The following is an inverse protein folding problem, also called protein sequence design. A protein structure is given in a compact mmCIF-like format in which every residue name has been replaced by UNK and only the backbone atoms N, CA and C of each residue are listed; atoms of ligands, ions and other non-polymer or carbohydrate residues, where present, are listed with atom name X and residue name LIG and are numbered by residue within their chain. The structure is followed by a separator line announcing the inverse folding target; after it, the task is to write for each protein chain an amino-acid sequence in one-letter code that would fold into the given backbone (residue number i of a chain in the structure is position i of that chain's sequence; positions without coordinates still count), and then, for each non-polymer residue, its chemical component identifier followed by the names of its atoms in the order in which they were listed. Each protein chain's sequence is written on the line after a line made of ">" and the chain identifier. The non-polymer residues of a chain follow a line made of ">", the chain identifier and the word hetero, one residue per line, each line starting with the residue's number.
data_IF_481417200975
#
_entry.id   IF_481417200975
#
_cell.length_a   1.000
_cell.length_b   1.000
_cell.length_c   1.000
_cell.angle_alpha   90.00
_cell.angle_beta   90.00
_cell.angle_gamma   90.00
#
_symmetry.space_group_name_H-M   'P 1'
#
loop_
_entity.id
_entity.type
_entity.pdbx_description
1 polymer ?
#
# COMPACT_ATOMS: atom_id res chain seq x y z
N UNK A 1 -7.39 -17.26 16.75
CA UNK A 1 -5.67 -17.00 16.10
C UNK A 1 -6.16 -15.11 16.17
N UNK A 2 -5.12 -14.27 16.68
CA UNK A 2 -5.30 -13.01 16.34
C UNK A 2 -4.63 -12.80 15.28
N UNK A 3 -5.27 -12.00 13.98
CA UNK A 3 -4.86 -11.73 12.38
C UNK A 3 -4.47 -10.14 12.51
N UNK A 4 -5.18 -9.59 13.03
CA UNK A 4 -5.02 -8.17 13.12
C UNK A 4 -3.81 -7.56 13.61
N UNK A 5 -3.37 -7.76 14.92
CA UNK A 5 -1.90 -7.29 15.36
C UNK A 5 -1.16 -8.57 15.81
N UNK A 6 0.34 -7.59 15.36
CA UNK A 6 1.51 -8.59 15.88
C UNK A 6 1.93 -9.53 17.17
N UNK A 7 2.51 -9.96 17.69
CA UNK A 7 2.68 -10.40 19.12
C UNK A 7 3.70 -9.40 19.53
N UNK A 8 4.04 -9.01 20.65
CA UNK A 8 4.67 -8.34 21.22
C UNK A 8 6.44 -8.47 20.50
N UNK A 9 6.81 -9.48 19.80
CA UNK A 9 8.13 -9.47 19.16
C UNK A 9 7.80 -9.03 17.71
N UNK A 10 6.85 -8.17 17.20
CA UNK A 10 6.32 -7.87 15.64
C UNK A 10 6.07 -9.34 14.63
N UNK A 11 5.61 -10.15 15.18
CA UNK A 11 5.16 -11.63 14.06
C UNK A 11 3.66 -11.55 14.04
N UNK A 12 3.23 -11.73 12.86
CA UNK A 12 2.02 -12.19 12.61
C UNK A 12 2.44 -13.43 12.46
N UNK A 13 1.94 -14.62 12.97
CA UNK A 13 2.46 -15.54 12.76
C UNK A 13 3.62 -16.24 13.41
N UNK A 14 4.51 -16.47 12.21
CA UNK A 14 5.93 -16.90 11.69
C UNK A 14 6.50 -15.51 10.96
N UNK A 15 5.40 -14.88 10.22
CA UNK A 15 6.38 -13.62 9.91
C UNK A 15 6.25 -12.22 10.62
N UNK A 16 7.08 -11.39 10.03
CA UNK A 16 7.77 -10.26 10.50
C UNK A 16 8.87 -10.31 11.39
N UNK A 17 8.59 -9.53 12.29
CA UNK A 17 10.24 -9.23 13.42
C UNK A 17 10.63 -7.89 13.17
N UNK A 18 11.78 -7.39 13.49
CA UNK A 18 12.95 -6.70 13.20
C UNK A 18 14.15 -7.67 12.50
N UNK A 19 14.22 -7.47 11.25
CA UNK A 19 15.57 -8.15 10.97
C UNK A 19 16.83 -6.66 11.00
N UNK A 20 17.04 -6.56 11.78
CA UNK A 20 17.80 -4.88 11.11
C UNK A 20 19.56 -5.04 11.48
N UNK A 21 20.43 -4.12 11.29
CA UNK A 21 21.88 -3.47 11.35
C UNK A 21 21.73 -3.64 12.98
N UNK A 22 22.51 -4.00 13.79
CA UNK A 22 22.71 -2.79 15.19
C UNK A 22 22.36 -1.56 15.41
N UNK A 23 23.23 -1.09 14.59
CA UNK A 23 22.94 0.78 14.19
C UNK A 23 21.52 1.42 14.09
N UNK A 24 20.74 0.25 12.96
CA UNK A 24 19.22 0.81 13.57
C UNK A 24 18.65 0.73 14.47
N UNK A 25 19.31 0.07 15.76
CA UNK A 25 18.20 -1.02 16.87
C UNK A 25 17.60 0.28 17.92
N UNK A 26 18.38 1.37 18.23
CA UNK A 26 18.08 2.68 18.76
C UNK A 26 16.61 3.03 17.92
N UNK A 27 17.00 3.35 16.57
CA UNK A 27 15.69 4.47 15.91
C UNK A 27 14.49 3.21 16.18
N UNK A 28 14.48 2.02 15.83
CA UNK A 28 13.09 1.04 15.65
C UNK A 28 13.10 1.27 17.12
N UNK A 29 13.55 0.69 18.12
CA UNK A 29 13.50 0.88 19.67
C UNK A 29 12.81 1.93 20.10
N UNK A 30 13.40 3.12 19.67
CA UNK A 30 12.35 4.13 20.02
C UNK A 30 11.09 4.57 19.23
N UNK A 31 11.03 3.85 18.15
CA UNK A 31 9.47 4.09 17.13
C UNK A 31 9.03 2.75 18.11
N UNK A 32 9.22 1.65 18.25
CA UNK A 32 8.67 0.61 19.27
C UNK A 32 7.99 0.46 20.33
N UNK A 33 8.71 1.67 21.67
CA UNK A 33 8.21 1.84 22.56
C UNK A 33 7.49 3.26 22.43
N UNK A 34 7.22 3.90 21.70
CA UNK A 34 6.40 5.05 21.79
C UNK A 34 5.08 5.14 20.70
N UNK A 35 5.47 4.31 19.48
CA UNK A 35 3.97 4.36 18.63
C UNK A 35 2.58 4.33 19.26
N UNK A 36 2.86 3.18 19.65
CA UNK A 36 1.40 3.18 20.29
C UNK A 36 0.40 4.23 21.26
N UNK A 37 1.68 4.55 21.98
CA UNK A 37 1.27 5.73 23.20
C UNK A 37 0.81 6.74 22.55
N UNK A 38 1.95 7.16 21.75
CA UNK A 38 1.74 8.46 20.64
C UNK A 38 -0.07 8.52 20.07
N UNK A 39 0.07 7.14 18.95
CA UNK A 39 -0.91 7.23 17.89
C UNK A 39 -2.41 6.94 18.86
N UNK A 40 -2.47 6.13 19.71
CA UNK A 40 -3.56 6.35 20.59
C UNK A 40 -3.85 7.24 21.97
N UNK A 41 -3.50 8.04 21.50
CA UNK A 41 -3.54 9.48 22.72
C UNK A 41 -4.76 10.35 21.97
N UNK A 42 -5.82 10.61 23.01
CA UNK A 42 -6.60 11.77 22.57
C UNK A 42 -6.03 12.88 21.57
N UNK A 43 -5.06 13.70 22.14
CA UNK A 43 -4.75 14.71 21.10
C UNK A 43 -4.29 14.28 20.13
N UNK A 44 -3.10 12.87 19.86
CA UNK A 44 -2.57 12.99 18.64
C UNK A 44 -3.87 12.44 17.38
N UNK A 45 -4.98 11.55 17.98
CA UNK A 45 -5.92 11.44 17.22
C UNK A 45 -7.47 12.54 17.16
N UNK A 46 -7.44 13.58 17.70
CA UNK A 46 -8.05 14.68 17.22
C UNK A 46 -7.11 15.59 16.07
N UNK A 47 -6.05 15.59 16.65
CA UNK A 47 -5.07 16.75 15.30
C UNK A 47 -5.40 15.19 13.55
N UNK A 48 -4.82 14.04 13.92
CA UNK A 48 -5.09 13.29 13.28
C UNK A 48 -6.61 12.85 12.16
N UNK A 49 -7.72 12.92 13.11
CA UNK A 49 -8.63 12.75 12.57
C UNK A 49 -9.06 14.60 11.87
N UNK A 50 -8.52 15.47 12.10
CA UNK A 50 -9.26 16.72 11.61
C UNK A 50 -8.63 16.66 10.47
N UNK A 51 -6.98 16.67 10.24
CA UNK A 51 -6.25 16.55 8.72
C UNK A 51 -7.04 15.36 7.91
N UNK A 52 -7.54 14.19 8.34
CA UNK A 52 -7.82 13.13 8.12
C UNK A 52 -9.75 13.75 7.10
N UNK A 53 -10.34 14.92 7.67
CA UNK A 53 -11.63 15.08 7.21
C UNK A 53 -10.92 16.45 6.59
N UNK A 54 -10.55 17.05 6.69
CA UNK A 54 -10.71 18.79 6.52
C UNK A 54 -9.27 18.91 5.39
N UNK A 55 -8.20 18.40 5.75
CA UNK A 55 -6.98 17.84 4.14
C UNK A 55 -7.33 17.13 3.58
N UNK A 56 -7.76 15.92 3.98
CA UNK A 56 -7.41 15.20 2.52
C UNK A 56 -8.77 14.55 2.23
N UNK A 57 -10.06 15.07 2.96
CA UNK A 57 -11.50 14.99 2.17
C UNK A 57 -11.94 13.88 2.94
N UNK A 58 -11.44 13.42 3.88
CA UNK A 58 -12.52 11.96 4.48
C UNK A 58 -13.87 12.20 5.33
N UNK A 59 -14.56 11.42 5.39
CA UNK A 59 -14.26 9.83 4.63
C UNK A 59 -14.57 9.76 2.99
N UNK A 60 -13.93 8.88 2.69
CA UNK A 60 -13.91 8.42 1.18
C UNK A 60 -15.55 7.56 0.93
N UNK A 61 -15.99 8.06 -0.69
CA UNK A 61 -17.18 7.74 -0.87
C UNK A 61 -17.64 6.03 -1.36
N UNK A 62 -18.19 5.58 -0.56
CA UNK A 62 -18.53 3.36 -0.84
C UNK A 62 -19.71 3.62 -2.09
N UNK A 63 -18.90 3.95 -3.00
CA UNK A 63 -19.82 3.84 -4.64
C UNK A 63 -20.41 2.60 -4.94
N UNK A 64 -21.86 2.37 -4.98
CA UNK A 64 -22.52 1.37 -5.51
C UNK A 64 -22.37 1.64 -7.22
N UNK A 65 -21.38 0.77 -7.85
CA UNK A 65 -20.95 0.45 -9.18
C UNK A 65 -22.06 0.04 -10.00
N UNK A 66 -23.07 0.62 -10.54
CA UNK A 66 -24.32 -0.01 -11.32
C UNK A 66 -24.82 -0.95 -12.46
N UNK A 67 -23.28 -0.31 -13.61
CA UNK A 67 -22.93 -0.92 -14.58
C UNK A 67 -22.22 -2.20 -14.58
N UNK A 68 -21.36 -2.08 -13.73
CA UNK A 68 -19.93 -3.12 -13.31
C UNK A 68 -20.62 -4.42 -12.17
N UNK A 69 -21.99 -3.93 -11.81
CA UNK A 69 -22.98 -5.48 -11.04
C UNK A 69 -23.61 -5.92 -11.52
N UNK A 70 -24.44 -4.73 -13.06
CA UNK A 70 -25.35 -5.48 -14.00
C UNK A 70 -24.44 -6.74 -14.57
N UNK A 71 -22.82 -6.07 -14.97
CA UNK A 71 -22.35 -6.68 -16.14
C UNK A 71 -21.81 -8.26 -15.36
N UNK A 72 -21.98 -8.64 -14.08
CA UNK A 72 -20.87 -9.34 -13.62
C UNK A 72 -21.97 -10.08 -12.14
N UNK A 73 -23.38 -9.64 -12.50
CA UNK A 73 -24.28 -10.16 -11.49
C UNK A 73 -24.55 -10.20 -10.32
N UNK A 74 -23.82 -9.05 -9.97
CA UNK A 74 -23.28 -9.33 -8.46
C UNK A 74 -23.24 -7.33 -7.73
N UNK A 75 -23.42 -7.56 -6.34
CA UNK A 75 -23.46 -6.17 -5.98
C UNK A 75 -22.08 -5.36 -5.85
N UNK A 76 -21.85 -4.62 -6.70
CA UNK A 76 -20.45 -4.64 -6.59
C UNK A 76 -20.05 -2.51 -5.61
N UNK A 77 -19.54 -2.60 -4.70
CA UNK A 77 -19.28 -1.56 -4.54
C UNK A 77 -17.63 -0.95 -4.17
N UNK A 78 -17.23 0.06 -5.08
CA UNK A 78 -16.32 0.32 -4.81
C UNK A 78 -15.93 1.47 -4.01
N UNK A 79 -14.68 1.76 -3.08
CA UNK A 79 -14.23 2.11 -1.87
C UNK A 79 -13.17 2.97 -2.52
N UNK A 80 -13.49 4.65 -2.65
CA UNK A 80 -12.83 5.38 -3.21
C UNK A 80 -12.08 5.92 -2.62
N UNK A 81 -10.63 5.38 -2.74
CA UNK A 81 -9.51 6.01 -2.31
C UNK A 81 -9.39 6.45 -3.04
N UNK A 82 -9.19 6.48 -4.81
CA UNK A 82 -8.83 7.86 -5.54
C UNK A 82 -9.56 8.88 -5.35
N UNK A 83 -9.92 9.29 -4.64
CA UNK A 83 -10.38 10.68 -4.12
C UNK A 83 -10.00 11.09 -3.01
N UNK A 84 -9.09 10.58 -2.31
CA UNK A 84 -7.84 11.46 -1.73
C UNK A 84 -7.33 12.36 -1.70
N UNK A 85 -7.08 13.50 -1.11
CA UNK A 85 -6.07 14.61 -1.50
C UNK A 85 -4.90 13.70 -1.83
N UNK A 86 -4.08 13.92 -2.93
CA UNK A 86 -2.81 13.52 -3.16
C UNK A 86 -3.14 12.40 -4.33
N UNK A 87 -4.52 12.03 -4.44
CA UNK A 87 -4.87 10.85 -5.13
C UNK A 87 -4.65 9.26 -5.28
N UNK A 88 -4.36 8.97 -3.63
CA UNK A 88 -4.73 7.53 -3.38
C UNK A 88 -4.50 7.36 -1.95
N UNK A 89 -4.72 6.23 -1.78
CA UNK A 89 -4.76 5.83 0.06
C UNK A 89 -3.17 6.28 0.71
N UNK A 90 -2.12 6.45 0.25
CA UNK A 90 -0.96 6.61 0.78
C UNK A 90 -0.40 7.92 1.76
N UNK A 91 -2.05 9.07 1.31
CA UNK A 91 -1.83 10.11 2.35
C UNK A 91 -1.96 9.76 3.38
N UNK A 92 -2.91 8.60 3.76
CA UNK A 92 -3.40 8.10 5.13
C UNK A 92 -2.14 8.29 5.91
N UNK A 93 -1.62 7.29 5.90
CA UNK A 93 -0.49 6.92 6.16
C UNK A 93 0.78 7.86 6.18
N UNK A 94 1.08 8.53 5.13
CA UNK A 94 2.08 10.02 5.41
C UNK A 94 2.12 10.81 6.23
N UNK A 95 0.53 11.25 6.62
CA UNK A 95 0.29 12.00 7.50
C UNK A 95 0.28 11.54 9.19
N UNK A 96 -0.34 10.32 9.13
CA UNK A 96 0.12 9.41 10.45
C UNK A 96 1.31 9.62 10.92
N UNK A 97 2.24 8.96 10.14
CA UNK A 97 3.85 8.99 10.45
C UNK A 97 4.61 10.52 10.85
N UNK A 98 4.36 11.35 9.40
CA UNK A 98 4.90 12.50 9.92
C UNK A 98 4.33 13.47 11.22
N UNK A 99 3.44 13.30 11.44
CA UNK A 99 2.30 13.43 12.82
C UNK A 99 3.19 12.94 14.08
N UNK A 100 3.59 11.81 13.89
CA UNK A 100 4.00 10.74 14.93
C UNK A 100 5.50 11.33 15.08
N UNK A 101 6.41 11.24 13.92
CA UNK A 101 7.66 12.21 14.35
C UNK A 101 7.53 13.92 14.64
N UNK A 102 6.68 14.45 14.40
CA UNK A 102 6.88 15.77 15.28
C UNK A 102 6.49 15.17 16.36
N UNK A 103 5.54 14.17 16.70
CA UNK A 103 5.62 14.20 18.38
C UNK A 103 6.57 13.46 18.85
N UNK A 104 7.64 12.97 18.72
CA UNK A 104 9.08 11.73 18.42
C UNK A 104 10.12 13.49 18.53
N UNK A 105 9.69 14.64 18.17
CA UNK A 105 10.39 15.66 18.34
C UNK A 105 11.17 15.39 17.16
N UNK A 106 11.39 14.95 15.76
CA UNK A 106 11.93 15.03 14.56
C UNK A 106 11.96 16.13 14.01
N UNK A 107 12.84 16.75 13.21
CA UNK A 107 12.76 17.80 12.19
C UNK A 107 12.71 17.39 10.78
N UNK A 108 13.30 16.29 10.53
CA UNK A 108 13.65 15.74 8.97
C UNK A 108 12.99 14.37 8.52
N UNK A 109 12.63 14.73 7.76
CA UNK A 109 11.59 13.04 7.45
C UNK A 109 12.58 12.43 5.95
N UNK A 110 12.42 11.12 6.05
CA UNK A 110 13.77 10.48 4.60
C UNK A 110 12.15 9.19 4.31
N UNK A 111 11.97 9.56 2.89
CA UNK A 111 11.79 7.83 2.25
C UNK A 111 11.77 7.85 1.15
N UNK A 112 11.21 6.70 1.03
CA UNK A 112 11.49 5.91 -0.53
C UNK A 112 10.55 6.21 -1.29
N UNK A 113 10.88 5.70 -3.11
CA UNK A 113 9.91 5.84 -3.74
C UNK A 113 10.10 5.51 -5.14
N UNK A 114 8.93 5.06 -5.38
CA UNK A 114 9.51 3.72 -6.70
C UNK A 114 8.56 4.40 -8.09
N UNK A 115 7.02 4.39 -8.01
CA UNK A 115 6.09 5.30 -8.90
C UNK A 115 6.03 6.13 -8.32
N UNK A 116 6.91 6.97 -7.25
CA UNK A 116 6.32 8.56 -7.07
C UNK A 116 5.38 8.84 -6.01
N UNK A 117 4.17 7.99 -5.79
CA UNK A 117 2.99 8.25 -5.14
C UNK A 117 3.27 8.49 -3.47
N UNK A 118 3.75 7.63 -3.55
CA UNK A 118 4.41 7.34 -1.68
C UNK A 118 5.30 8.39 -1.67
N UNK A 119 6.37 8.90 -2.29
CA UNK A 119 7.07 10.46 -2.06
C UNK A 119 6.07 11.45 -2.23
N UNK A 120 5.14 12.06 -3.37
CA UNK A 120 4.42 12.82 -3.07
C UNK A 120 3.19 12.84 -2.10
N UNK A 121 3.05 11.70 -1.70
CA UNK A 121 2.25 12.02 -0.38
C UNK A 121 3.28 12.47 1.08
N UNK A 122 4.56 11.54 1.28
CA UNK A 122 5.10 12.18 1.91
C UNK A 122 5.60 13.71 1.77
N UNK A 123 6.13 14.46 1.27
CA UNK A 123 6.26 15.59 0.66
C UNK A 123 5.32 16.25 1.14
N UNK A 124 4.26 16.04 0.93
CA UNK A 124 3.31 16.81 1.24
C UNK A 124 2.46 16.83 2.53
N UNK A 125 2.52 15.93 3.21
CA UNK A 125 2.80 15.81 4.41
C UNK A 125 3.86 16.27 5.78
N UNK A 126 5.10 17.02 4.71
CA UNK A 126 6.22 17.22 5.68
C UNK A 126 5.78 19.05 5.28
N UNK A 127 5.45 19.29 3.75
CA UNK A 127 5.30 20.71 3.52
C UNK A 127 4.10 21.67 4.77
N UNK A 128 2.96 20.43 4.65
CA UNK A 128 1.91 21.32 5.21
C UNK A 128 2.01 20.87 7.08
N UNK A 129 3.18 20.32 7.86
CA UNK A 129 3.77 19.78 9.35
C UNK A 129 4.69 20.57 9.46
N UNK A 130 5.41 21.14 8.49
CA UNK A 130 6.78 22.04 8.48
C UNK A 130 7.54 21.32 9.15
N UNK A 131 8.14 20.42 8.27
CA UNK A 131 9.53 19.16 8.58
C UNK A 131 9.79 19.34 7.16
N UNK A 132 11.32 18.84 7.24
CA UNK A 132 12.15 18.51 6.37
C UNK A 132 12.11 17.47 5.32
N UNK A 133 11.99 17.29 3.99
CA UNK A 133 11.48 16.17 3.17
C UNK A 133 12.78 15.72 2.44
N UNK A 134 13.12 14.66 2.31
CA UNK A 134 14.00 14.00 1.53
C UNK A 134 13.23 12.66 1.10
N UNK A 135 13.16 12.84 -0.31
CA UNK A 135 13.05 11.75 -0.77
C UNK A 135 14.18 10.80 -1.66
N UNK A 136 14.47 9.26 -1.49
CA UNK A 136 14.84 8.39 -2.38
C UNK A 136 14.52 8.12 -3.37
N UNK A 137 14.92 8.01 -5.07
CA UNK A 137 14.00 7.43 -5.82
C UNK A 137 15.07 6.82 -6.86
N UNK A 138 15.18 5.24 -7.42
CA UNK A 138 15.65 5.08 -8.53
C UNK A 138 16.05 5.51 -9.56
N UNK A 139 17.08 5.61 -10.02
CA UNK A 139 17.70 7.01 -11.25
C UNK A 139 16.46 6.40 -12.62
N UNK A 140 16.29 5.49 -12.83
CA UNK A 140 15.53 5.05 -13.98
C UNK A 140 14.12 5.30 -13.46
N UNK A 141 13.56 5.52 -12.36
CA UNK A 141 12.30 5.66 -11.77
C UNK A 141 12.13 6.83 -11.63
N UNK A 142 13.33 7.82 -11.55
CA UNK A 142 13.17 9.30 -11.39
C UNK A 142 12.89 9.87 -13.41
N UNK A 143 13.09 8.97 -14.45
CA UNK A 143 12.98 9.33 -15.28
C UNK A 143 11.96 9.17 -16.35
N UNK A 144 10.89 7.77 -15.80
CA UNK A 144 10.04 7.45 -15.79
C UNK A 144 8.76 8.42 -15.58
N UNK A 145 9.30 8.91 -14.00
CA UNK A 145 7.45 8.97 -12.93
C UNK A 145 8.00 10.50 -13.42
N UNK A 146 8.71 11.47 -14.38
CA UNK A 146 9.22 12.92 -14.18
C UNK A 146 7.57 13.82 -13.66
N UNK A 147 6.51 13.59 -14.10
CA UNK A 147 5.60 14.24 -13.43
C UNK A 147 5.41 14.33 -11.58
N UNK A 148 5.98 13.03 -10.99
CA UNK A 148 5.92 12.81 -9.75
C UNK A 148 6.99 13.57 -9.21
N UNK A 149 8.12 13.44 -9.68
CA UNK A 149 9.07 14.23 -9.00
C UNK A 149 9.16 15.67 -9.32
N UNK A 150 8.55 16.24 -10.44
CA UNK A 150 8.17 17.99 -10.26
C UNK A 150 7.43 18.50 -9.00
N UNK A 151 6.40 17.31 -8.95
CA UNK A 151 5.29 17.56 -7.81
C UNK A 151 6.47 17.76 -6.65
N UNK A 152 7.11 16.64 -6.19
CA UNK A 152 7.66 16.66 -4.76
C UNK A 152 8.71 17.80 -4.88
N UNK A 153 9.15 18.21 -5.78
CA UNK A 153 10.27 19.51 -6.15
C UNK A 153 9.44 20.64 -5.46
N UNK A 154 8.26 20.64 -5.96
CA UNK A 154 6.87 22.14 -6.02
C UNK A 154 6.59 22.04 -4.47
N UNK A 155 6.82 20.69 -3.60
CA UNK A 155 6.20 20.70 -2.42
C UNK A 155 7.22 20.99 -1.32
N UNK A 156 8.45 21.26 -2.00
CA UNK A 156 9.54 21.72 -1.17
C UNK A 156 10.09 20.65 -0.95
N UNK A 157 10.28 19.22 -1.26
CA UNK A 157 11.30 17.99 -0.87
C UNK A 157 12.14 17.89 -1.62
N UNK A 158 13.65 17.26 -1.33
CA UNK A 158 14.68 17.30 -1.70
C UNK A 158 14.02 15.77 -2.69
N UNK A 159 14.50 15.47 -4.04
CA UNK A 159 14.42 14.38 -4.49
C UNK A 159 16.08 13.65 -4.79
N UNK A 160 16.75 12.75 -4.26
CA UNK A 160 17.81 11.97 -3.97
C UNK A 160 17.83 10.58 -5.42
N UNK A 161 18.94 11.01 -6.20
CA UNK A 161 18.68 9.31 -6.91
C UNK A 161 19.80 8.39 -6.65
N UNK A 162 19.02 7.12 -6.33
CA UNK A 162 19.67 5.74 -5.77
C UNK A 162 19.91 5.36 -7.55
N UNK A 163 21.68 5.67 -6.98
CA UNK A 163 22.36 5.42 -8.66
C UNK A 163 23.12 3.82 -8.39
N UNK A 164 22.86 2.68 -7.33
CA UNK A 164 23.53 2.06 -6.71
C UNK A 164 22.51 0.56 -7.36
N UNK A 165 23.19 -0.24 -7.47
CA UNK A 165 22.33 -1.59 -8.32
C UNK A 165 21.72 -1.54 -9.32
N UNK A 166 20.36 -2.03 -9.19
CA UNK A 166 19.04 -1.88 -10.28
C UNK A 166 18.54 -1.13 -10.48
N UNK A 167 18.93 0.73 -10.15
CA UNK A 167 18.65 1.91 -9.66
C UNK A 167 16.56 1.76 -10.08
N UNK A 168 16.43 1.09 -8.88
CA UNK A 168 14.87 1.30 -9.06
C UNK A 168 14.57 1.02 -7.33
N UNK A 169 13.31 0.77 -6.94
CA UNK A 169 12.73 1.07 -5.34
C UNK A 169 13.76 0.07 -4.33
N UNK A 170 14.33 -0.95 -5.04
CA UNK A 170 15.04 -1.68 -3.82
C UNK A 170 16.07 -0.85 -3.66
N UNK A 171 17.17 -0.25 -4.81
CA UNK A 171 17.85 0.61 -4.36
C UNK A 171 17.93 1.81 -3.16
N UNK A 172 16.45 2.80 -4.01
CA UNK A 172 15.85 3.54 -2.80
C UNK A 172 15.80 3.59 -1.48
N UNK A 173 15.21 2.12 -1.09
CA UNK A 173 14.72 1.46 0.04
C UNK A 173 16.60 1.44 0.53
N UNK A 174 17.52 0.94 -0.09
CA UNK A 174 18.85 1.11 0.90
C UNK A 174 19.65 2.47 0.55
N UNK A 175 19.37 3.29 0.26
CA UNK A 175 20.15 4.62 0.59
C UNK A 175 18.87 5.43 1.54
N UNK A 176 17.87 5.29 1.77
CA UNK A 176 17.25 5.82 2.70
C UNK A 176 17.37 4.95 4.21
N UNK A 177 17.58 3.72 3.89
CA UNK A 177 17.92 3.16 5.46
C UNK A 177 19.53 3.53 5.78
N UNK A 178 20.24 3.46 5.06
CA UNK A 178 21.65 4.50 4.93
C UNK A 178 21.43 5.53 5.55
N UNK A 179 20.98 6.50 5.19
CA UNK A 179 20.51 7.64 5.52
C UNK A 179 20.34 7.49 7.06
N UNK A 180 19.34 7.09 7.17
CA UNK A 180 18.91 6.76 9.08
C UNK A 180 19.86 6.56 10.08
N UNK A 181 20.38 5.52 9.40
CA UNK A 181 21.78 5.22 10.08
C UNK A 181 22.22 6.43 10.94
N UNK A 182 22.97 7.22 9.46
CA UNK A 182 23.84 8.16 9.38
C UNK A 182 23.01 9.52 10.36
N UNK A 183 22.04 9.61 10.14
CA UNK A 183 21.10 10.75 10.74
C UNK A 183 20.00 10.41 11.96
N UNK A 184 20.30 9.67 13.47
CA UNK A 184 19.50 9.14 14.16
C UNK A 184 18.59 9.84 14.62
N UNK A 185 19.47 11.10 15.51
CA UNK A 185 18.64 11.87 16.18
C UNK A 185 17.52 12.91 15.68
N UNK A 186 17.74 12.99 14.34
CA UNK A 186 16.89 14.34 14.29
C UNK A 186 16.00 13.78 12.78
N UNK A 187 16.00 12.57 12.81
CA UNK A 187 15.37 11.90 11.48
C UNK A 187 14.24 10.84 11.23
N UNK A 188 13.16 11.19 10.98
CA UNK A 188 12.02 9.84 10.22
C UNK A 188 12.42 8.83 9.35
N UNK A 189 12.17 8.11 9.36
CA UNK A 189 11.90 7.14 8.15
C UNK A 189 10.45 7.20 8.04
N UNK A 190 9.76 7.33 7.07
CA UNK A 190 8.22 7.58 6.73
C UNK A 190 8.37 6.03 5.20
N UNK A 191 8.00 5.16 5.73
CA UNK A 191 8.04 3.33 4.97
C UNK A 191 6.89 3.59 4.40
N UNK A 192 6.51 3.13 3.07
CA UNK A 192 5.62 3.94 1.97
C UNK A 192 4.67 2.36 2.09
N UNK A 193 4.75 1.58 3.07
CA UNK A 193 3.80 0.09 2.88
C UNK A 193 4.02 -1.07 4.10
N UNK A 194 2.87 -1.51 4.73
CA UNK A 194 3.07 -2.84 5.47
C UNK A 194 4.12 -3.72 5.44
N UNK A 195 5.31 -3.08 4.77
CA UNK A 195 6.74 -3.78 5.24
C UNK A 195 8.10 -3.73 5.90
N UNK A 196 8.89 -4.22 6.10
CA UNK A 196 9.99 -3.78 6.85
C UNK A 196 9.84 -4.01 8.27
N UNK A 197 11.05 -3.87 9.35
CA UNK A 197 10.67 -4.34 10.65
C UNK A 197 9.46 -3.76 11.53
N UNK A 198 8.85 -4.39 12.18
CA UNK A 198 8.38 -4.25 13.29
C UNK A 198 9.39 -2.94 13.80
N UNK A 199 8.22 -1.63 14.46
CA UNK A 199 6.38 -1.54 14.27
C UNK A 199 6.29 -1.23 12.77
N UNK A 200 6.65 -0.96 11.85
CA UNK A 200 6.52 -0.47 10.58
C UNK A 200 5.26 -1.20 10.23
N UNK A 201 5.20 -2.66 10.23
CA UNK A 201 3.84 -3.10 9.00
C UNK A 201 2.50 -3.13 9.92
N UNK A 202 2.76 -2.71 11.80
CA UNK A 202 1.73 -2.66 12.68
C UNK A 202 1.33 -1.30 12.37
N UNK A 203 2.15 -0.18 12.56
CA UNK A 203 2.01 1.09 12.50
C UNK A 203 0.95 1.58 10.98
N UNK A 204 1.35 1.07 9.65
CA UNK A 204 1.27 1.52 8.29
C UNK A 204 -0.09 1.13 8.54
N UNK A 205 -0.54 -0.58 8.57
CA UNK A 205 -2.17 -0.75 8.72
C UNK A 205 -2.89 -0.28 9.49
N UNK A 206 -2.58 0.41 10.88
CA UNK A 206 -3.66 1.19 11.96
C UNK A 206 -3.74 2.28 11.19
N UNK A 207 -2.41 3.33 10.35
CA UNK A 207 -2.95 4.28 9.79
C UNK A 207 -3.86 3.92 8.44
N UNK A 208 -3.67 3.14 8.05
CA UNK A 208 -4.57 2.70 6.15
C UNK A 208 -6.06 2.02 7.10
N UNK A 209 -6.09 1.58 8.33
CA UNK A 209 -7.34 0.93 9.16
C UNK A 209 -8.90 1.83 8.53
N UNK A 210 -8.79 2.95 8.49
CA UNK A 210 -9.87 4.38 8.48
C UNK A 210 -10.49 3.29 7.21
N UNK A 211 -10.13 3.21 6.38
CA UNK A 211 -10.74 2.46 4.49
C UNK A 211 -11.71 1.37 5.34
N UNK A 212 -11.46 0.26 5.88
CA UNK A 212 -12.36 -0.35 6.55
C UNK A 212 -13.09 0.37 7.65
N UNK A 213 -12.94 0.94 8.72
CA UNK A 213 -13.48 1.48 9.13
C UNK A 213 -15.07 2.47 8.85
N UNK A 214 -14.46 3.26 7.60
CA UNK A 214 -15.37 3.77 6.70
C UNK A 214 -16.34 2.91 6.13
N UNK A 215 -16.10 1.79 5.53
CA UNK A 215 -16.91 0.61 4.68
C UNK A 215 -17.76 -0.03 6.02
N UNK A 216 -17.15 -0.28 7.07
CA UNK A 216 -18.57 -0.73 7.64
C UNK A 216 -19.62 0.21 8.15
N UNK A 217 -19.01 1.55 8.60
CA UNK A 217 -20.00 2.78 9.13
C UNK A 217 -20.92 3.33 7.51
N UNK A 218 -20.16 2.96 6.34
CA UNK A 218 -20.93 3.21 5.11
C UNK A 218 -21.92 2.11 4.34
N UNK A 219 -21.60 0.97 4.71
CA UNK A 219 -22.66 0.07 4.79
C UNK A 219 -23.22 0.04 5.52
N UNK A 220 -23.65 -0.10 6.86
CA UNK A 220 -24.36 0.14 8.00
C UNK A 220 -25.74 1.24 7.14
N UNK A 221 -25.07 2.11 6.83
CA UNK A 221 -25.44 3.58 6.26
C UNK A 221 -26.50 2.82 5.10
N UNK A 222 -26.18 2.20 3.89
CA UNK A 222 -26.36 2.05 3.06
C UNK A 222 -27.46 0.91 2.66
N UNK A 223 -27.11 -0.08 3.60
CA UNK A 223 -27.80 -1.84 3.43
C UNK A 223 -27.95 -2.44 4.65
N UNK A 224 -27.64 -1.70 5.82
CA UNK A 224 -28.44 -1.79 7.25
C UNK A 224 -27.52 -2.63 7.60
N UNK A 225 -26.47 -3.63 7.34
CA UNK A 225 -25.00 -4.35 7.84
C UNK A 225 -24.00 -3.95 7.66
N UNK A 226 -23.31 -3.98 8.27
CA UNK A 226 -21.28 -3.75 8.64
C UNK A 226 -20.67 -4.25 7.55
N UNK A 227 -21.32 -5.90 7.43
CA UNK A 227 -20.12 -6.85 7.05
C UNK A 227 -20.56 -7.04 5.04
N UNK A 228 -19.46 -6.66 4.85
CA UNK A 228 -19.55 -7.22 3.20
C UNK A 228 -19.66 -8.95 2.95
N UNK A 229 -20.00 -9.28 1.99
CA UNK A 229 -19.59 -10.85 1.69
C UNK A 229 -18.26 -10.57 1.08
N UNK A 230 -17.79 -9.75 0.44
CA UNK A 230 -16.02 -9.81 -0.37
C UNK A 230 -16.01 -8.33 0.48
N UNK A 231 -14.72 -8.64 0.44
CA UNK A 231 -13.42 -7.21 0.31
C UNK A 231 -12.20 -7.82 -0.34
N UNK A 232 -11.90 -7.07 -1.48
CA UNK A 232 -11.37 -6.95 -2.65
C UNK A 232 -10.23 -6.13 -2.52
N UNK A 233 -8.55 -6.12 -2.72
CA UNK A 233 -7.61 -5.28 -2.72
C UNK A 233 -6.50 -5.44 -3.39
N UNK A 234 -5.56 -4.54 -4.19
CA UNK A 234 -4.21 -5.35 -4.69
C UNK A 234 -3.07 -5.03 -3.77
N UNK A 235 -2.13 -5.98 -3.98
CA UNK A 235 -1.13 -6.44 -2.94
C UNK A 235 -0.09 -6.33 -3.99
N UNK A 236 0.91 -5.22 -3.30
CA UNK A 236 2.38 -5.37 -3.89
C UNK A 236 2.80 -5.65 -2.49
N UNK A 237 3.33 -4.11 -2.09
CA UNK A 237 3.90 -4.16 -0.28
C UNK A 237 2.41 -4.61 0.70
N UNK A 238 1.31 -3.81 0.28
CA UNK A 238 0.22 -4.56 0.49
C UNK A 238 -0.57 -3.64 2.20
N UNK A 239 -0.26 -1.73 1.75
CA UNK A 239 -0.67 -0.83 2.95
C UNK A 239 -2.25 -0.63 2.73
N UNK A 240 -2.78 -0.52 1.04
CA UNK A 240 -4.15 -0.26 1.13
C UNK A 240 -5.17 -1.60 1.46
N UNK A 241 -4.34 -2.97 0.55
CA UNK A 241 -5.02 -4.29 1.53
C UNK A 241 -4.85 -4.37 3.00
N UNK A 242 -4.18 -4.29 3.55
CA UNK A 242 -4.05 -4.13 4.77
C UNK A 242 -5.50 -3.26 5.78
N UNK A 243 -5.41 -1.82 5.05
CA UNK A 243 -6.15 -1.36 5.48
C UNK A 243 -8.22 -1.08 5.53
N UNK A 244 -7.86 -2.05 3.97
CA UNK A 244 -9.34 -2.43 3.63
C UNK A 244 -9.61 -3.80 4.53
N UNK A 245 -8.82 -4.48 4.55
CA UNK A 245 -8.56 -5.85 5.81
C UNK A 245 -9.22 -5.88 6.94
N UNK A 246 -8.63 -4.61 7.87
CA UNK A 246 -7.93 -4.44 9.31
C UNK A 246 -9.16 -4.60 10.02
N UNK A 247 -10.15 -4.05 9.46
CA UNK A 247 -11.58 -4.65 10.72
C UNK A 247 -12.11 -6.17 10.07
N UNK A 248 -11.82 -6.72 8.69
CA UNK A 248 -12.42 -7.82 8.49
C UNK A 248 -11.93 -9.39 8.51
N UNK A 249 -10.74 -9.17 9.36
CA UNK A 249 -9.57 -9.95 8.96
C UNK A 249 -9.87 -11.54 10.49
N UNK A 250 -11.23 -10.49 11.28
CA UNK A 250 -11.54 -11.55 12.53
C UNK A 250 -12.80 -12.16 12.01
N UNK A 251 -13.39 -11.45 11.50
CA UNK A 251 -14.98 -11.78 10.78
C UNK A 251 -15.02 -12.91 10.19
N UNK A 252 -15.28 -13.87 10.12
CA UNK A 252 -15.03 -15.26 9.49
C UNK A 252 -15.99 -15.40 8.33
N UNK A 253 -17.07 -14.62 8.75
CA UNK A 253 -18.22 -14.34 7.33
C UNK A 253 -17.46 -13.61 6.27
N UNK A 254 -16.94 -12.91 6.62
CA UNK A 254 -16.35 -11.88 5.32
C UNK A 254 -14.93 -12.60 4.73
N UNK A 255 -15.52 -12.32 3.25
CA UNK A 255 -14.33 -13.46 2.43
C UNK A 255 -13.15 -12.47 2.15
N UNK A 256 -12.25 -12.70 1.93
CA UNK A 256 -10.96 -11.61 1.77
C UNK A 256 -10.14 -12.16 0.93
N UNK A 257 -10.13 -11.22 0.06
CA UNK A 257 -9.22 -11.79 -2.01
C UNK A 257 -8.36 -10.14 -1.82
N UNK A 258 -7.29 -10.94 -2.26
CA UNK A 258 -6.23 -10.12 -2.24
C UNK A 258 -5.35 -10.50 -4.02
N UNK A 259 -5.26 -10.08 -4.59
CA UNK A 259 -4.75 -9.64 -5.91
C UNK A 259 -3.67 -9.01 -5.86
N UNK A 260 -2.56 -9.64 -6.42
CA UNK A 260 -0.99 -9.48 -6.92
C UNK A 260 -0.60 -9.49 -8.45
N UNK A 261 0.20 -8.78 -8.34
CA UNK A 261 0.69 -8.72 -10.27
C UNK A 261 1.56 -9.77 -10.60
N UNK A 262 0.70 -10.40 -11.44
CA UNK A 262 1.38 -11.50 -12.52
C UNK A 262 1.84 -11.09 -13.68
N UNK A 263 2.27 -10.15 -14.00
CA UNK A 263 3.18 -9.49 -14.44
C UNK A 263 3.33 -9.91 -16.12
N UNK A 264 4.04 -10.89 -16.82
CA UNK A 264 3.74 -11.20 -17.97
C UNK A 264 2.99 -12.89 -17.91
N UNK A 265 2.57 -13.17 -16.77
CA UNK A 265 2.46 -14.41 -16.56
C UNK A 265 3.55 -15.32 -15.51
N UNK A 266 2.82 -15.94 -13.92
CA UNK A 266 3.70 -16.31 -13.45
C UNK A 266 4.72 -17.20 -13.73
N UNK A 267 4.47 -17.89 -14.92
CA UNK A 267 5.12 -18.79 -15.38
C UNK A 267 6.57 -18.30 -16.83
N UNK A 268 6.62 -17.00 -16.87
CA UNK A 268 7.06 -15.89 -17.95
C UNK A 268 8.33 -15.81 -16.97
N UNK A 269 8.63 -15.80 -16.23
CA UNK A 269 10.22 -15.44 -15.33
C UNK A 269 9.89 -13.88 -15.09
N UNK A 270 8.58 -13.20 -15.21
CA UNK A 270 8.34 -11.62 -15.41
C UNK A 270 7.20 -11.51 -14.31
N UNK A 271 7.08 -11.56 -13.52
CA UNK A 271 5.87 -11.30 -12.34
C UNK A 271 6.82 -10.74 -10.94
N UNK A 272 5.35 -10.21 -10.34
CA UNK A 272 5.38 -9.97 -8.95
C UNK A 272 4.64 -10.64 -8.28
N UNK A 273 4.00 -11.42 -8.35
CA UNK A 273 2.99 -12.56 -7.93
C UNK A 273 4.06 -13.35 -6.70
N UNK A 274 4.18 -12.65 -5.37
CA UNK A 274 4.87 -12.87 -4.40
C UNK A 274 4.52 -14.02 -3.45
N UNK A 275 2.70 -14.18 -3.46
CA UNK A 275 2.31 -15.57 -2.93
C UNK A 275 2.44 -16.63 -3.45
N UNK A 276 2.84 -16.75 -4.85
CA UNK A 276 3.15 -17.98 -5.92
C UNK A 276 4.20 -17.77 -6.06
N UNK A 277 5.35 -17.40 -6.08
CA UNK A 277 6.13 -17.93 -6.34
C UNK A 277 7.67 -17.43 -5.56
N UNK A 278 7.28 -16.94 -4.50
CA UNK A 278 7.79 -16.26 -3.67
C UNK A 278 8.53 -17.37 -2.33
N UNK A 279 9.78 -17.77 -1.59
CA UNK A 279 9.75 -18.50 -0.69
C UNK A 279 10.36 -18.00 0.57
N UNK A 280 10.15 -18.51 2.12
CA UNK A 280 10.29 -17.73 2.94
C UNK A 280 11.56 -16.99 3.17
N UNK A 281 11.79 -15.91 3.31
CA UNK A 281 13.45 -15.12 3.83
C UNK A 281 12.81 -13.55 4.18
N UNK A 282 13.97 -13.07 4.48
CA UNK A 282 14.06 -11.83 5.09
C UNK A 282 14.66 -11.22 4.35
N UNK A 283 13.97 -9.69 3.98
CA UNK A 283 13.71 -8.72 3.19
C UNK A 283 13.82 -7.53 3.33
N UNK A 284 13.98 -6.36 3.35
CA UNK A 284 14.14 -4.97 3.88
C UNK A 284 14.30 -5.04 5.49
N UNK A 285 14.45 -5.83 6.17
CA UNK A 285 14.12 -6.24 7.69
C UNK A 285 13.06 -6.82 8.60
N UNK A 286 12.27 -7.55 7.44
CA UNK A 286 11.28 -8.73 8.17
C UNK A 286 11.26 -9.67 7.44
N UNK A 287 11.07 -11.02 8.33
CA UNK A 287 10.94 -11.88 7.81
C UNK A 287 9.67 -12.20 7.30
N UNK A 288 9.34 -12.55 5.66
CA UNK A 288 8.08 -12.81 5.01
C UNK A 288 8.13 -13.61 3.92
N UNK A 289 7.30 -13.85 2.97
CA UNK A 289 7.99 -14.52 1.57
C UNK A 289 8.35 -13.30 0.74
N UNK A 290 9.31 -13.73 -0.08
CA UNK A 290 10.61 -13.15 -0.74
C UNK A 290 10.57 -13.86 -2.29
N UNK A 291 10.50 -13.37 -3.30
CA UNK A 291 10.69 -13.91 -4.59
C UNK A 291 12.40 -14.00 -4.81
N UNK A 292 12.98 -15.00 -4.58
CA UNK A 292 14.50 -15.28 -4.60
C UNK A 292 14.62 -16.54 -5.17
N UNK A 293 16.16 -16.59 -5.78
CA UNK A 293 16.51 -17.51 -6.13
C UNK A 293 17.06 -18.81 -4.81
N UNK A 294 17.67 -20.01 -5.42
CA UNK A 294 17.92 -21.34 -4.44
C UNK A 294 19.01 -20.49 -3.29
N UNK A 295 20.00 -19.51 -3.85
CA UNK A 295 20.99 -19.32 -3.01
C UNK A 295 20.60 -18.19 -2.31
N UNK A 296 19.42 -17.66 -2.26
CA UNK A 296 18.74 -16.60 -1.21
C UNK A 296 18.78 -15.14 -2.19
N UNK A 297 19.51 -14.72 -3.09
CA UNK A 297 19.40 -13.37 -4.29
C UNK A 297 17.83 -13.25 -4.29
N UNK A 298 17.27 -12.41 -4.17
CA UNK A 298 16.33 -11.60 -4.84
C UNK A 298 16.08 -11.48 -6.34
N UNK A 299 15.15 -11.90 -6.40
CA UNK A 299 14.43 -12.30 -7.94
C UNK A 299 14.09 -10.60 -8.24
N UNK A 300 14.54 -9.99 -9.37
CA UNK A 300 13.83 -8.64 -9.95
C UNK A 300 12.40 -8.83 -10.20
N UNK A 301 11.42 -8.14 -9.16
CA UNK A 301 9.88 -8.35 -10.07
C UNK A 301 10.01 -7.39 -11.63
N UNK A 302 8.50 -8.16 -11.81
CA UNK A 302 8.08 -7.15 -13.32
C UNK A 302 6.51 -7.08 -13.06
N UNK A 303 6.34 -5.78 -12.99
CA UNK A 303 4.25 -5.66 -13.81
C UNK A 303 4.23 -4.59 -14.06
N UNK A 304 3.29 -4.22 -15.15
CA UNK A 304 3.13 -2.74 -15.81
C UNK A 304 2.77 -1.90 -15.01
N UNK A 305 2.11 -2.13 -13.57
CA UNK A 305 2.15 -1.65 -12.72
C UNK A 305 3.88 -0.80 -11.35
N UNK A 306 3.75 0.17 -11.31
CA UNK A 306 5.07 0.41 -10.45
C UNK A 306 4.79 0.41 -8.76
N UNK A 307 3.24 -0.05 -8.74
CA UNK A 307 2.95 0.67 -7.36
C UNK A 307 3.06 -1.09 -6.49
N UNK A 308 2.91 -2.15 -7.61
CA UNK A 308 3.03 -3.31 -7.20
C UNK A 308 4.31 -3.98 -7.54
N UNK A 309 5.12 -3.63 -8.16
CA UNK A 309 6.45 -3.81 -8.79
C UNK A 309 7.49 -4.04 -7.50
N UNK A 310 6.80 -5.17 -6.40
CA UNK A 310 7.80 -5.61 -5.59
C UNK A 310 8.10 -6.73 -5.71
N UNK A 311 9.16 -7.19 -4.93
CA UNK A 311 9.26 -8.96 -4.85
C UNK A 311 9.51 -9.10 -3.60
N UNK A 312 8.46 -8.78 -2.66
CA UNK A 312 8.03 -9.41 -1.46
C UNK A 312 6.96 -9.04 -1.19
N UNK A 313 6.34 -9.50 -0.10
CA UNK A 313 5.12 -8.81 0.34
C UNK A 313 4.74 -9.02 1.80
N UNK A 314 4.10 -8.17 2.18
CA UNK A 314 3.81 -7.16 4.24
C UNK A 314 3.98 -8.56 4.81
N UNK A 315 4.16 -8.57 6.18
CA UNK A 315 3.91 -10.00 7.15
C UNK A 315 3.03 -10.41 7.66
N UNK A 316 1.51 -9.29 7.23
CA UNK A 316 0.17 -9.08 7.33
C UNK A 316 -0.39 -10.36 6.42
N UNK A 317 0.11 -9.95 5.42
CA UNK A 317 -0.52 -10.47 4.25
C UNK A 317 0.01 -12.57 3.99
N UNK A 318 1.30 -12.07 4.52
CA UNK A 318 1.87 -13.41 3.99
C UNK A 318 1.72 -14.14 5.61
N UNK A 319 0.94 -13.56 6.57
CA UNK A 319 0.34 -14.64 7.31
C UNK A 319 -1.36 -14.96 7.17
N UNK A 320 -1.91 -14.10 5.97
CA UNK A 320 -3.50 -14.44 5.43
C UNK A 320 -3.24 -15.22 4.91
N UNK A 321 -2.51 -14.89 4.00
CA UNK A 321 -1.97 -16.51 3.14
C UNK A 321 -1.96 -17.69 3.24
N UNK A 322 -1.24 -18.30 4.37
CA UNK A 322 -0.42 -19.01 5.05
C UNK A 322 -1.64 -19.25 5.56
N UNK A 323 -2.40 -18.82 6.48
CA UNK A 323 -3.89 -19.42 7.24
C UNK A 323 -4.77 -19.65 6.05
N UNK A 324 -4.34 -19.32 5.26
CA UNK A 324 -5.64 -19.45 4.00
C UNK A 324 -6.85 -18.37 4.81
N UNK A 325 -7.27 -17.63 5.30
CA UNK A 325 -8.17 -15.89 5.71
C UNK A 325 -8.21 -15.36 4.47
N UNK A 326 -7.22 -16.02 3.60
CA UNK A 326 -7.55 -14.54 2.40
C UNK A 326 -6.81 -15.81 1.04
N UNK A 327 -7.79 -15.41 0.42
CA UNK A 327 -7.45 -15.69 -0.95
C UNK A 327 -7.03 -14.93 -2.14
N UNK A 328 -5.63 -15.63 -2.58
CA UNK A 328 -4.51 -14.82 -3.45
C UNK A 328 -5.05 -15.17 -5.21
N UNK A 329 -5.21 -14.08 -5.75
CA UNK A 329 -4.76 -13.80 -7.50
C UNK A 329 -3.70 -13.74 -8.02
N UNK A 330 -2.81 -14.05 -8.85
CA UNK A 330 -2.07 -13.63 -9.49
C UNK A 330 -3.02 -12.67 -10.97
N UNK A 331 -2.59 -11.67 -11.14
CA UNK A 331 -3.55 -11.02 -12.36
C UNK A 331 -2.10 -10.24 -12.92
N UNK A 332 -2.60 -10.68 -13.90
CA UNK A 332 -1.41 -10.13 -15.35
C UNK A 332 -1.63 -8.85 -16.52
N UNK A 333 -0.37 -8.34 -16.55
CA UNK A 333 -0.82 -6.96 -17.09
C UNK A 333 -2.07 -7.00 -17.99
N UNK A 334 -2.29 -7.68 -18.84
CA UNK A 334 -3.40 -7.21 -20.19
C UNK A 334 -4.72 -7.55 -19.44
N UNK A 335 -4.52 -8.11 -17.88
CA UNK A 335 -6.30 -8.65 -17.39
C UNK A 335 -6.38 -7.07 -17.03
N UNK A 336 -5.60 -6.76 -16.33
CA UNK A 336 -5.59 -4.99 -15.37
C UNK A 336 -5.57 -4.21 -16.54
N UNK A 337 -4.85 -3.87 -17.63
CA UNK A 337 -5.59 -3.56 -18.17
C UNK A 337 -6.38 -2.94 -18.99
N UNK A 338 -7.15 -4.12 -19.34
CA UNK A 338 -8.60 -4.61 -19.81
C UNK A 338 -9.64 -4.22 -18.52
N UNK A 339 -9.16 -4.23 -17.30
CA UNK A 339 -10.17 -3.58 -16.25
C UNK A 339 -10.39 -2.57 -16.05
N UNK A 340 -9.26 -1.48 -16.78
CA UNK A 340 -9.10 0.02 -16.55
C UNK A 340 -9.70 0.47 -17.61
N UNK A 341 -9.66 -0.05 -18.51
CA UNK A 341 -10.26 0.76 -20.04
C UNK A 341 -12.27 0.15 -19.39
N UNK A 342 -11.99 -1.02 -18.65
CA UNK A 342 -13.82 -1.23 -18.26
C UNK A 342 -14.58 -0.63 -17.68
N UNK A 343 -13.60 -0.30 -16.30
CA UNK A 343 -14.35 1.07 -15.40
C UNK A 343 -14.55 2.32 -15.73
N UNK A 344 -13.30 2.70 -17.09
CA UNK A 344 -13.85 3.75 -17.38
C UNK A 344 -14.93 3.83 -18.19
N UNK A 345 -14.64 2.96 -19.37
CA UNK A 345 -16.30 2.36 -19.89
C UNK A 345 -17.64 2.54 -19.42
N UNK A 346 -17.73 2.18 -18.13
CA UNK A 346 -18.82 1.91 -17.53
C UNK A 346 -19.02 2.71 -16.67
N UNK A 347 -18.19 3.14 -15.76
CA UNK A 347 -18.39 4.24 -14.79
C UNK A 347 -17.61 5.19 -15.05
N UNK A 348 -17.33 5.84 -15.86
CA UNK A 348 -16.68 6.96 -16.03
C UNK A 348 -15.16 7.39 -15.51
N UNK A 349 -14.79 6.03 -14.53
CA UNK A 349 -13.71 6.32 -13.64
C UNK A 349 -12.41 5.50 -14.26
N UNK A 350 -11.03 6.44 -14.04
CA UNK A 350 -10.19 6.41 -14.63
C UNK A 350 -9.30 5.71 -13.16
N UNK A 351 -8.91 4.15 -13.65
CA UNK A 351 -8.11 4.08 -11.89
C UNK A 351 -6.80 3.81 -11.85
N UNK A 352 -6.19 3.71 -11.21
CA UNK A 352 -4.58 3.42 -11.13
C UNK A 352 -4.63 1.90 -11.55
N UNK A 353 -3.34 1.61 -12.20
CA UNK A 353 -2.79 0.40 -12.82
C UNK A 353 -3.10 -0.67 -11.74
N UNK A 354 -2.43 -0.65 -10.45
CA UNK A 354 -2.75 -1.03 -9.21
C UNK A 354 -4.08 -1.41 -8.67
N UNK A 355 -5.13 -0.35 -8.74
CA UNK A 355 -6.15 -0.79 -8.60
C UNK A 355 -6.59 -1.55 -9.35
N UNK A 356 -6.88 -1.65 -10.76
CA UNK A 356 -7.13 -2.05 -11.73
C UNK A 356 -7.07 -3.93 -11.38
N UNK A 357 -5.96 -3.98 -10.94
CA UNK A 357 -5.64 -5.80 -10.27
C UNK A 357 -6.86 -5.96 -9.40
N UNK A 358 -6.96 -5.75 -8.77
CA UNK A 358 -8.23 -6.07 -7.48
C UNK A 358 -9.47 -5.98 -8.56
N UNK A 359 -9.70 -4.80 -9.59
CA UNK A 359 -11.18 -5.24 -10.29
C UNK A 359 -11.31 -6.69 -11.28
N UNK A 360 -10.14 -7.10 -11.64
CA UNK A 360 -9.74 -8.35 -12.42
C UNK A 360 -9.82 -9.82 -11.73
N UNK A 361 -10.14 -9.37 -10.61
CA UNK A 361 -10.69 -10.56 -10.06
C UNK A 361 -12.35 -10.75 -10.46
N UNK A 362 -12.95 -10.16 -10.74
CA UNK A 362 -14.07 -10.31 -11.14
C UNK A 362 -14.42 -10.92 -12.44
N UNK A 363 -12.85 -11.36 -13.17
CA UNK A 363 -13.72 -11.93 -14.29
C UNK A 363 -12.55 -13.21 -13.94
N UNK A 364 -12.18 -13.53 -12.98
CA UNK A 364 -11.70 -14.66 -12.02
C UNK A 364 -12.36 -15.49 -11.17
N UNK A 365 -13.19 -14.64 -10.85
CA UNK A 365 -14.10 -15.16 -9.34
C UNK A 365 -15.62 -14.86 -9.63
N UNK A 366 -16.34 -15.95 -9.85
CA UNK A 366 -17.71 -15.77 -9.76
C UNK A 366 -18.49 -15.51 -8.42
N UNK A 367 -19.29 -14.93 -8.27
CA UNK A 367 -19.84 -14.49 -7.06
C UNK A 367 -21.40 -14.28 -7.39
N UNK A 368 -22.19 -14.41 -6.21
CA UNK A 368 -23.40 -14.82 -5.97
C UNK A 368 -24.31 -13.34 -6.68
N UNK A 369 -25.44 -13.10 -6.82
CA UNK A 369 -26.70 -12.57 -7.53
C UNK A 369 -26.65 -11.69 -6.26
N UNK A 370 -26.60 -12.01 -4.94
CA UNK A 370 -26.75 -11.20 -3.63
C UNK A 370 -25.97 -10.82 -3.04
N UNK A 371 -24.85 -11.19 -3.33
CA UNK A 371 -23.17 -11.13 -2.83
C UNK A 371 -23.00 -9.17 -2.94
N UNK A 372 -22.51 -8.86 -1.77
CA UNK A 372 -21.72 -7.39 -1.66
C UNK A 372 -20.45 -7.86 -1.57
N UNK A 373 -19.90 -7.24 -2.81
CA UNK A 373 -18.81 -7.17 -3.05
C UNK A 373 -17.82 -5.79 -3.10
N UNK A 374 -17.04 -5.33 -1.87
CA UNK A 374 -16.34 -4.36 -1.93
C UNK A 374 -14.98 -4.13 -2.54
N UNK A 375 -14.95 -3.50 -3.41
CA UNK A 375 -12.94 -3.17 -3.94
C UNK A 375 -12.87 -2.00 -4.11
N UNK A 376 -11.32 -2.57 -3.18
CA UNK A 376 -10.82 -1.08 -3.03
C UNK A 376 -10.32 -0.26 -4.41
N UNK A 377 -10.59 1.23 -4.39
CA UNK A 377 -10.05 1.59 -5.20
C UNK A 377 -8.96 2.23 -4.86
N UNK A 378 -7.58 2.00 -4.50
CA UNK A 378 -6.66 2.19 -3.99
C UNK A 378 -5.90 3.79 -4.39
N UNK A 379 -5.94 4.20 -5.68
CA UNK A 379 -5.60 5.40 -6.53
C UNK A 379 -6.44 5.54 -7.36
N UNK A 380 -6.17 6.81 -8.24
CA UNK A 380 -6.72 7.32 -9.75
C UNK A 380 -5.22 7.70 -10.32
N UNK A 381 -5.82 7.28 -11.86
CA UNK A 381 -4.68 6.32 -12.82
C UNK A 381 -4.07 7.72 -13.81
N UNK A 382 -4.18 9.07 -13.85
CA UNK A 382 -4.14 10.21 -14.61
C UNK A 382 -2.07 9.99 -13.73
N UNK A 383 -1.71 9.21 -13.44
CA UNK A 383 -0.38 9.47 -13.36
C UNK A 383 0.24 7.90 -14.00
N UNK A 384 -0.78 6.95 -14.79
CA UNK A 384 -0.68 5.81 -15.37
C UNK A 384 -1.29 6.69 -16.86
N UNK A 385 -1.75 7.54 -17.67
CA UNK A 385 -2.11 8.06 -18.30
C UNK A 385 -0.75 7.92 -19.75
N UNK A 386 0.10 7.85 -19.35
CA UNK A 386 1.36 7.44 -20.81
C UNK A 386 0.88 6.05 -21.05
N UNK A 387 1.16 5.11 -20.18
CA UNK A 387 0.94 3.60 -20.16
C UNK A 387 -0.64 3.41 -21.14
N UNK A 388 -1.36 3.66 -20.44
CA UNK A 388 -2.76 3.92 -21.18
C UNK A 388 -2.65 4.57 -22.55
N UNK A 389 -2.23 5.29 -22.77
CA UNK A 389 -2.48 6.26 -24.46
C UNK A 389 -1.35 5.48 -25.44
N UNK A 390 -0.32 4.23 -24.64
CA UNK A 390 0.79 3.36 -25.94
C UNK A 390 -0.40 2.16 -25.90
N UNK A 391 -1.23 1.37 -25.21
CA UNK A 391 -2.62 0.46 -25.50
C UNK A 391 -3.43 1.23 -26.28
N UNK A 392 -4.42 2.21 -26.29
CA UNK A 392 -5.00 2.80 -26.89
C UNK A 392 -4.38 3.04 -28.47
N UNK A 393 -3.28 2.94 -28.79
CA UNK A 393 -2.47 3.67 -30.28
C UNK A 393 -1.81 1.92 -30.65
N UNK A 394 -1.67 0.65 -30.07
CA UNK A 394 -1.45 -0.68 -30.08
C UNK A 394 -2.30 -1.38 -30.65
#
# INVERSE_FOLDING_TARGET
>A
MNYKNPDENGYYGEFGGAFIPEMLYPNVEELQKNYLEIIESEDFQAEYQDLLKNYVGRATPLYFAKNLSQKYKTQIYLKREDLNHTGAHKINNALGQVLLAKRLGKTRIIAETGAGQHGVATATACALLGLECIVYMGEIDIQRQAPNVARMKMLGAEVVAATSGSKTLKDAVNEALRDWINNPVTTHYVIGSVVGPHPFPDLVARFQSIISKEIKEQLKEKIGRENPDYVIACVGGGSNAAGTFYHFVEEKEVKIIAAEAGGLGVDSGKSAATTFLGTLGVLHGSKSLVMQTADGQVIEPHSISAGLDYPGIGPFHAHLFKEKRAEFFSIDDDEALKCAFELTRLEGIIPALESSHALAVLDKKKFNENDVVVICLSGRGDKDMETYLKEIRS
#
